data_IF_235680098578
#
_entry.id   IF_235680098578
#
_cell.length_a   1.000
_cell.length_b   1.000
_cell.length_c   1.000
_cell.angle_alpha   90.00
_cell.angle_beta   90.00
_cell.angle_gamma   90.00
#
_symmetry.space_group_name_H-M   'P 1'
#
loop_
_entity.id
_entity.type
_entity.pdbx_description
1 polymer ?
#
# COMPACT_ATOMS: atom_id res chain seq x y z
N UNK A 1 0.38 10.20 -18.67
CA UNK A 1 0.39 9.94 -17.17
C UNK A 1 0.33 9.06 -17.00
N UNK A 2 0.96 8.73 -15.35
CA UNK A 2 0.47 7.73 -14.55
C UNK A 2 -0.74 7.34 -14.26
N UNK A 3 -1.22 5.96 -13.72
CA UNK A 3 -3.14 5.92 -13.98
C UNK A 3 -3.44 6.61 -12.56
N UNK A 4 -4.50 7.20 -12.70
CA UNK A 4 -4.86 7.26 -11.35
C UNK A 4 -5.16 6.42 -10.34
N UNK A 5 -4.04 7.20 -9.32
CA UNK A 5 -3.44 6.75 -8.23
C UNK A 5 -4.82 5.88 -7.37
N UNK A 6 -4.89 4.34 -7.61
CA UNK A 6 -5.97 3.25 -6.46
C UNK A 6 -4.99 3.75 -5.14
N UNK A 7 -6.03 4.32 -4.39
CA UNK A 7 -6.13 4.30 -2.93
C UNK A 7 -5.88 3.10 -1.96
N UNK A 8 -5.82 2.05 -2.70
CA UNK A 8 -6.07 0.68 -1.63
C UNK A 8 -4.08 0.31 -2.16
N UNK A 9 -4.19 0.72 -4.02
CA UNK A 9 -2.25 0.44 -3.65
C UNK A 9 -1.60 1.21 -3.20
N UNK A 10 -1.96 2.86 -2.75
CA UNK A 10 -1.43 3.71 -2.25
C UNK A 10 -0.83 3.18 -0.50
N UNK A 11 -1.95 3.29 0.09
CA UNK A 11 -2.12 2.55 1.11
C UNK A 11 -1.30 1.19 1.51
N UNK A 12 -1.23 0.02 0.86
CA UNK A 12 -0.31 -0.80 0.56
C UNK A 12 1.16 -0.52 0.55
N UNK A 13 1.44 0.30 -0.72
CA UNK A 13 2.84 0.94 -0.74
C UNK A 13 3.34 1.35 0.58
N UNK A 14 2.67 2.45 1.48
CA UNK A 14 3.08 2.70 2.87
C UNK A 14 3.38 1.93 3.71
N UNK A 15 2.04 0.92 3.58
CA UNK A 15 2.38 -0.18 5.28
C UNK A 15 3.54 -0.75 5.07
N UNK A 16 4.05 -0.92 3.32
CA UNK A 16 5.12 -1.89 3.42
C UNK A 16 6.27 -1.01 3.25
N UNK A 17 6.42 0.54 3.16
CA UNK A 17 7.33 1.00 3.17
C UNK A 17 7.61 1.47 4.98
N UNK A 18 6.39 1.88 5.55
CA UNK A 18 6.57 1.69 7.39
C UNK A 18 6.95 0.38 7.75
N UNK A 19 7.06 -0.58 7.20
CA UNK A 19 7.45 -2.21 8.02
C UNK A 19 8.64 -2.45 7.55
N UNK A 20 8.97 -2.77 6.17
CA UNK A 20 10.20 -3.05 5.31
C UNK A 20 11.31 -1.69 5.04
N UNK A 21 11.13 -0.26 5.31
CA UNK A 21 11.36 0.46 4.88
C UNK A 21 11.17 1.37 3.31
N UNK A 22 11.15 2.50 3.19
CA UNK A 22 10.80 2.77 2.06
C UNK A 22 12.62 2.74 1.02
N UNK A 23 13.41 2.24 1.30
CA UNK A 23 14.56 1.24 0.60
C UNK A 23 14.26 0.07 0.15
N UNK A 24 13.72 -0.76 0.80
CA UNK A 24 13.38 -1.77 0.58
C UNK A 24 13.27 -2.18 -0.67
N UNK A 25 13.62 -3.68 -1.00
CA UNK A 25 13.47 -4.28 -2.79
C UNK A 25 11.79 -4.20 -2.96
N UNK A 26 10.81 -4.71 -1.45
CA UNK A 26 9.88 -5.15 -1.85
C UNK A 26 8.69 -4.04 -2.16
N UNK A 27 9.46 -2.65 -1.44
CA UNK A 27 8.80 -1.31 -1.96
C UNK A 27 9.09 -0.65 -2.90
N UNK A 28 10.18 -1.12 -3.93
CA UNK A 28 10.45 -0.19 -5.22
C UNK A 28 9.50 -1.42 -5.79
N UNK A 29 9.69 -3.12 -6.10
CA UNK A 29 8.92 -3.81 -6.78
C UNK A 29 7.78 -3.64 -6.76
N UNK A 30 6.68 -2.84 -5.67
CA UNK A 30 5.37 -2.94 -5.25
C UNK A 30 5.12 -1.57 -6.16
N UNK A 31 6.31 -0.37 -5.79
CA UNK A 31 5.92 0.84 -6.47
C UNK A 31 5.97 0.67 -8.19
N UNK A 32 6.67 0.07 -8.51
CA UNK A 32 6.89 -0.21 -10.02
C UNK A 32 5.47 -1.11 -10.55
N UNK A 33 5.22 -1.91 -10.13
CA UNK A 33 3.53 -2.96 -10.32
C UNK A 33 2.82 -1.53 -10.23
N UNK A 34 2.65 -0.93 -8.96
CA UNK A 34 1.80 -0.05 -9.03
C UNK A 34 1.18 1.10 -10.38
N UNK A 35 2.73 1.59 -11.01
CA UNK A 35 2.74 2.39 -11.68
C UNK A 35 2.75 1.82 -13.06
N UNK A 36 3.50 0.82 -12.90
CA UNK A 36 3.26 0.13 -14.79
C UNK A 36 1.87 -0.32 -15.28
N UNK A 37 1.40 -0.83 -14.09
CA UNK A 37 0.40 -2.27 -14.37
C UNK A 37 0.93 -3.43 -15.39
N UNK A 38 1.99 -3.44 -15.41
CA UNK A 38 2.36 -4.94 -16.52
C UNK A 38 2.54 -5.94 -15.68
N UNK A 39 2.09 -6.95 -16.49
CA UNK A 39 1.68 -8.50 -15.73
C UNK A 39 3.43 -8.72 -15.19
N UNK A 40 4.14 -8.63 -15.83
CA UNK A 40 5.58 -9.10 -15.42
C UNK A 40 6.10 -8.42 -14.04
N UNK A 41 6.11 -6.89 -13.98
CA UNK A 41 5.98 -6.27 -12.66
C UNK A 41 5.43 -6.51 -11.42
N UNK A 42 3.86 -7.20 -11.34
CA UNK A 42 3.09 -7.62 -10.72
C UNK A 42 3.46 -8.92 -10.41
N UNK A 43 4.14 -10.14 -11.25
CA UNK A 43 4.56 -11.01 -11.04
C UNK A 43 5.83 -11.08 -10.14
N UNK A 44 6.87 -9.96 -10.21
CA UNK A 44 8.04 -9.68 -9.31
C UNK A 44 7.68 -9.09 -8.42
N UNK A 45 6.77 -8.22 -7.86
CA UNK A 45 6.26 -7.78 -6.59
C UNK A 45 5.61 -8.81 -5.96
N UNK A 46 5.28 -10.18 -6.45
CA UNK A 46 4.55 -10.81 -5.81
C UNK A 46 5.57 -11.83 -5.20
N UNK A 47 6.54 -12.21 -6.22
CA UNK A 47 8.01 -12.92 -6.01
C UNK A 47 8.96 -12.10 -4.57
N UNK A 48 8.76 -11.11 -4.37
CA UNK A 48 9.58 -10.33 -3.72
C UNK A 48 8.54 -10.46 -2.29
N UNK A 49 7.54 -10.19 -2.50
CA UNK A 49 6.35 -10.40 -1.72
C UNK A 49 6.17 -11.75 -0.29
N UNK A 50 6.47 -12.80 -1.53
CA UNK A 50 6.32 -14.52 -1.00
C UNK A 50 7.70 -14.48 -0.41
N UNK A 51 8.61 -14.00 -0.88
CA UNK A 51 10.28 -14.25 -0.18
C UNK A 51 10.72 -13.44 1.05
N UNK A 52 9.48 -12.71 1.55
CA UNK A 52 9.12 -12.20 3.13
C UNK A 52 9.07 -13.03 4.06
N UNK A 53 9.47 -12.75 5.30
CA UNK A 53 9.40 -13.53 6.63
C UNK A 53 7.77 -13.70 6.85
N UNK A 54 7.34 -14.85 7.27
CA UNK A 54 5.93 -14.68 7.86
C UNK A 54 5.60 -13.43 8.74
N UNK A 55 6.51 -13.06 9.40
CA UNK A 55 5.81 -11.98 10.84
C UNK A 55 6.19 -11.00 9.94
N UNK A 56 6.90 -10.22 9.32
CA UNK A 56 7.04 -9.43 8.38
C UNK A 56 5.69 -9.29 7.38
N UNK A 57 4.93 -10.63 6.67
CA UNK A 57 3.80 -10.32 6.28
C UNK A 57 3.01 -9.75 6.57
N UNK A 58 2.48 -10.30 8.40
CA UNK A 58 1.88 -10.06 9.36
C UNK A 58 1.88 -8.63 9.74
N UNK A 59 3.01 -8.27 10.08
CA UNK A 59 3.21 -6.69 10.26
C UNK A 59 2.78 -5.89 9.02
N UNK A 60 2.98 -6.43 7.91
CA UNK A 60 2.50 -5.17 6.95
C UNK A 60 0.96 -5.56 6.54
N UNK A 61 0.09 -6.68 6.64
CA UNK A 61 -0.90 -6.84 6.66
C UNK A 61 -1.94 -5.77 8.17
N UNK A 62 -1.26 -6.17 9.09
CA UNK A 62 -2.26 -4.69 10.24
C UNK A 62 -1.74 -3.50 9.77
N UNK A 63 -0.39 -2.81 9.35
CA UNK A 63 -0.28 -1.52 9.40
C UNK A 63 -1.26 -1.41 7.92
N UNK A 64 -1.27 -2.51 7.42
CA UNK A 64 -2.52 -1.45 5.88
C UNK A 64 -3.63 -1.43 6.97
N UNK A 65 -4.09 -2.41 7.74
CA UNK A 65 -5.68 -2.21 7.96
C UNK A 65 -5.83 -1.15 8.96
N UNK A 66 -4.68 -0.59 9.62
CA UNK A 66 -4.48 1.16 10.42
C UNK A 66 -4.50 2.08 9.97
N UNK A 67 -4.41 1.61 8.24
CA UNK A 67 -4.23 2.80 7.51
C UNK A 67 -4.92 2.99 6.51
N UNK A 68 -6.01 1.87 6.42
CA UNK A 68 -7.37 1.68 5.93
C UNK A 68 -8.17 2.47 6.88
N UNK A 69 -8.43 2.02 8.33
CA UNK A 69 -9.21 2.28 9.30
C UNK A 69 -8.89 4.04 9.20
N UNK A 70 -7.85 4.44 9.43
CA UNK A 70 -7.46 5.96 9.46
C UNK A 70 -8.20 6.94 8.12
N UNK A 71 -7.97 6.06 7.41
CA UNK A 71 -8.51 6.88 6.03
C UNK A 71 -10.10 7.03 6.53
N UNK A 72 -10.44 6.08 7.13
CA UNK A 72 -12.02 5.57 6.74
C UNK A 72 -12.86 6.58 8.04
N UNK A 73 -11.71 6.98 8.72
CA UNK A 73 -12.31 7.71 10.22
C UNK A 73 -12.29 9.30 9.40
N UNK A 74 -11.15 9.47 9.01
CA UNK A 74 -10.87 11.03 8.29
C UNK A 74 -12.06 11.27 7.12
N UNK A 75 -12.68 10.29 6.39
CA UNK A 75 -13.23 10.36 5.59
C UNK A 75 -15.16 11.01 6.09
N UNK A 76 -15.39 10.11 7.30
CA UNK A 76 -16.21 10.25 8.23
C UNK A 76 -16.22 11.52 9.23
N UNK A 77 -15.27 12.15 9.49
CA UNK A 77 -14.75 13.46 10.09
C UNK A 77 -14.86 14.62 8.80
N UNK A 78 -14.81 14.54 7.71
CA UNK A 78 -15.45 15.55 6.59
C UNK A 78 -16.65 15.42 6.32
N UNK A 79 -17.11 14.22 6.14
CA UNK A 79 -18.57 14.58 5.50
C UNK A 79 -20.13 15.11 6.92
N UNK A 80 -19.34 14.96 8.37
CA UNK A 80 -20.11 15.93 9.35
C UNK A 80 -19.59 17.44 9.30
N UNK A 81 -19.11 18.03 8.29
CA UNK A 81 -18.68 19.19 8.13
C UNK A 81 -19.23 20.31 7.28
N UNK A 82 -20.08 19.76 6.26
CA UNK A 82 -20.83 20.29 5.58
C UNK A 82 -22.09 21.55 6.05
N UNK A 83 -22.09 22.46 5.64
CA UNK A 83 -22.84 23.82 6.20
C UNK A 83 -24.37 23.58 6.70
N UNK A 84 -24.46 24.09 7.88
CA UNK A 84 -25.48 23.98 8.38
C UNK A 84 -25.67 25.38 8.33
#
# INVERSE_FOLDING_TARGET
MPPPSNPALDLLAQGIADVAGAQSEIYRDILRAVQSGQYVDIMLAQASFDALPAEMKRSIAGRVTDLVEELMLRRTRRGMSGPG
#
